data_IF_866350021242
#
_entry.id   IF_866350021242
#
_cell.length_a   1.000
_cell.length_b   1.000
_cell.length_c   1.000
_cell.angle_alpha   90.00
_cell.angle_beta   90.00
_cell.angle_gamma   90.00
#
_symmetry.space_group_name_H-M   'P 1'
#
loop_
_entity.id
_entity.type
_entity.pdbx_description
1 polymer ?
#
# COMPACT_ATOMS: atom_id res chain seq x y z
N UNK A 1 -31.07 12.78 2.46
CA UNK A 1 -30.77 11.97 1.32
C UNK A 1 -29.70 10.64 1.94
N UNK A 2 -30.10 9.45 1.68
CA UNK A 2 -30.05 8.33 1.78
C UNK A 2 -28.79 8.02 1.06
N UNK A 3 -27.38 7.62 1.27
CA UNK A 3 -26.29 7.17 0.81
C UNK A 3 -27.06 6.02 0.24
N UNK A 4 -26.29 5.83 -1.14
CA UNK A 4 -27.42 4.69 -2.43
C UNK A 4 -25.84 3.39 -2.30
N UNK A 5 -25.35 3.38 -0.94
CA UNK A 5 -23.94 2.46 -0.70
C UNK A 5 -24.09 1.85 0.20
N UNK A 6 -24.03 0.88 0.68
CA UNK A 6 -24.16 0.37 2.30
C UNK A 6 -22.25 0.08 2.48
N UNK A 7 -21.91 0.56 3.98
CA UNK A 7 -20.85 0.12 4.68
C UNK A 7 -21.27 -1.20 4.87
N UNK A 8 -20.23 -2.25 4.25
CA UNK A 8 -20.19 -3.66 4.73
C UNK A 8 -19.31 -3.59 5.46
N UNK A 9 -18.50 -3.03 5.92
CA UNK A 9 -17.16 -3.67 6.65
C UNK A 9 -16.24 -1.79 7.34
N UNK A 10 -15.97 -2.14 8.27
CA UNK A 10 -14.87 -0.85 8.68
C UNK A 10 -13.73 -1.43 9.67
N UNK A 11 -12.59 -0.80 9.18
CA UNK A 11 -11.00 -1.81 10.26
C UNK A 11 -10.43 -0.04 10.78
N UNK A 12 -10.20 -0.36 11.85
CA UNK A 12 -8.86 0.34 12.13
C UNK A 12 -7.78 0.48 11.97
N UNK A 13 -7.16 1.49 11.50
CA UNK A 13 -5.61 1.68 10.82
C UNK A 13 -5.04 2.66 12.19
N UNK A 14 -3.57 2.14 11.93
CA UNK A 14 -2.70 3.27 12.97
C UNK A 14 -2.55 4.58 12.61
N UNK A 15 -2.66 4.69 11.41
CA UNK A 15 -2.74 6.35 11.09
C UNK A 15 -3.34 7.18 10.05
N UNK A 16 -3.09 8.10 9.58
CA UNK A 16 -4.24 8.48 8.15
C UNK A 16 -3.85 7.62 7.27
N UNK A 17 -5.40 7.31 6.77
CA UNK A 17 -4.75 6.26 4.91
C UNK A 17 -5.01 7.39 4.28
N UNK A 18 -3.76 6.82 3.46
CA UNK A 18 -2.69 7.95 2.03
C UNK A 18 -2.92 7.00 1.42
N UNK A 19 -2.66 5.54 1.12
CA UNK A 19 -3.04 5.06 -0.15
C UNK A 19 -3.57 3.33 -0.10
N UNK A 20 -4.19 2.76 -1.07
CA UNK A 20 -4.93 1.80 -1.26
C UNK A 20 -4.62 0.88 -2.12
N UNK A 21 -4.42 -0.21 -2.35
CA UNK A 21 -4.58 -1.52 -3.60
C UNK A 21 -5.14 -2.74 -2.98
N UNK A 22 -6.34 -3.09 -4.11
CA UNK A 22 -6.17 -4.96 -3.84
C UNK A 22 -5.07 -5.85 -3.81
N UNK A 23 -5.27 -6.54 -3.46
CA UNK A 23 -4.38 -7.90 -3.30
C UNK A 23 -4.59 -8.79 -3.94
N UNK A 24 -3.98 -10.31 -3.42
CA UNK A 24 -4.94 -11.05 -4.40
C UNK A 24 -5.86 -11.62 -3.51
N UNK A 25 -6.90 -12.50 -3.94
CA UNK A 25 -7.94 -13.27 -2.68
C UNK A 25 -8.88 -12.29 -2.52
N UNK A 26 -9.02 -10.88 -2.58
CA UNK A 26 -9.80 -10.25 -2.34
C UNK A 26 -9.89 -9.29 -0.88
N UNK A 27 -8.40 -9.26 -0.91
CA UNK A 27 -7.55 -8.36 0.39
C UNK A 27 -7.53 -7.43 -0.24
N UNK A 28 -7.39 -6.14 0.80
CA UNK A 28 -6.84 -4.81 0.88
C UNK A 28 -6.03 -4.61 0.92
N UNK A 29 -4.75 -3.88 0.73
CA UNK A 29 -3.44 -3.10 1.55
C UNK A 29 -4.29 -1.60 1.57
N UNK A 30 -3.52 -0.96 2.71
CA UNK A 30 -4.01 0.08 2.74
C UNK A 30 -2.72 0.55 3.90
N UNK A 31 -2.25 1.65 2.89
CA UNK A 31 -0.74 2.39 3.34
C UNK A 31 -1.10 3.49 4.22
N UNK A 32 -0.51 3.90 5.53
CA UNK A 32 -0.96 5.85 6.27
C UNK A 32 0.34 6.39 6.36
N UNK A 33 -0.26 7.83 6.78
CA UNK A 33 1.02 8.68 7.23
C UNK A 33 2.57 8.42 7.92
N UNK A 34 2.34 7.21 8.75
CA UNK A 34 3.13 6.66 9.88
C UNK A 34 4.34 6.04 8.99
N UNK A 35 4.12 5.72 7.89
CA UNK A 35 4.75 4.10 6.83
C UNK A 35 4.44 2.85 7.55
N UNK A 36 3.15 2.47 7.91
CA UNK A 36 2.37 1.79 8.37
C UNK A 36 2.04 0.83 7.25
N UNK A 37 1.78 0.10 6.66
CA UNK A 37 1.09 -0.90 5.50
C UNK A 37 0.30 -2.02 6.12
N UNK A 38 -0.85 -1.95 6.07
CA UNK A 38 -1.96 -3.04 6.91
C UNK A 38 -2.95 -3.67 5.40
N UNK A 39 -2.59 -5.28 5.79
CA UNK A 39 -3.31 -5.95 4.78
C UNK A 39 -4.53 -6.77 5.16
N UNK A 40 -5.84 -6.38 4.89
CA UNK A 40 -6.81 -6.68 5.66
C UNK A 40 -7.33 -7.75 4.96
N UNK A 41 -8.40 -8.61 5.35
CA UNK A 41 -9.12 -9.34 4.34
C UNK A 41 -10.69 -8.85 3.98
N UNK A 42 -11.41 -10.01 3.43
CA UNK A 42 -12.89 -9.57 3.32
C UNK A 42 -13.49 -9.35 4.70
N UNK A 43 -13.23 -9.88 5.88
CA UNK A 43 -14.00 -9.83 7.03
C UNK A 43 -13.60 -9.34 7.82
N UNK A 44 -12.37 -8.08 7.13
CA UNK A 44 -12.12 -6.79 8.67
C UNK A 44 -10.72 -7.37 9.23
N UNK A 45 -10.16 -8.79 8.83
CA UNK A 45 -8.84 -9.25 9.90
C UNK A 45 -8.18 -8.65 9.24
N UNK A 46 -7.23 -8.63 10.16
CA UNK A 46 -5.82 -8.14 9.70
C UNK A 46 -4.66 -9.11 9.34
N UNK A 47 -4.58 -9.49 8.08
CA UNK A 47 -3.29 -10.63 7.74
C UNK A 47 -2.25 -10.47 7.63
N UNK A 48 -1.82 -9.10 7.47
CA UNK A 48 0.02 -8.63 7.45
C UNK A 48 0.31 -7.18 7.63
N UNK A 49 0.85 -6.79 8.01
CA UNK A 49 1.41 -5.74 7.83
C UNK A 49 3.00 -5.87 7.73
N UNK A 50 3.13 -4.34 7.62
CA UNK A 50 4.92 -3.84 7.37
C UNK A 50 5.03 -2.74 7.63
N UNK A 51 6.46 -2.40 7.60
CA UNK A 51 6.60 -0.27 8.34
C UNK A 51 7.67 -0.27 6.90
N UNK A 52 7.77 1.14 6.63
CA UNK A 52 8.68 1.68 5.48
C UNK A 52 9.04 3.03 6.16
N UNK A 53 10.07 3.41 6.01
CA UNK A 53 10.48 4.97 6.59
C UNK A 53 9.61 6.07 6.13
N UNK A 54 8.94 6.95 6.36
CA UNK A 54 7.80 8.01 5.46
C UNK A 54 6.81 7.95 5.42
N UNK A 55 6.15 8.66 5.28
CA UNK A 55 4.73 8.33 4.73
C UNK A 55 4.26 7.34 3.62
N UNK A 56 3.68 6.40 3.47
CA UNK A 56 3.42 5.84 2.65
C UNK A 56 2.38 6.58 0.98
N UNK A 57 3.10 6.86 0.40
CA UNK A 57 2.69 7.91 -0.79
C UNK A 57 1.85 7.09 -1.81
N UNK A 58 1.95 5.45 -1.96
CA UNK A 58 1.41 4.78 -3.24
C UNK A 58 1.15 3.10 -3.19
N UNK A 59 0.66 2.62 -3.59
CA UNK A 59 0.67 1.07 -2.97
C UNK A 59 0.22 0.39 -4.41
N UNK A 60 1.09 -0.44 -4.93
CA UNK A 60 0.47 -1.47 -6.01
C UNK A 60 0.78 -3.18 -5.83
N UNK A 61 -0.09 -3.73 -6.08
CA UNK A 61 0.03 -5.48 -6.02
C UNK A 61 0.78 -5.87 -8.08
N UNK A 62 1.28 -6.66 -7.65
CA UNK A 62 2.28 -7.42 -8.82
C UNK A 62 2.75 -8.34 -8.32
N UNK A 63 1.76 -9.59 -9.21
CA UNK A 63 2.46 -10.75 -9.52
C UNK A 63 2.99 -11.02 -7.65
N UNK A 64 1.68 -11.20 -6.66
CA UNK A 64 1.91 -11.33 -5.48
C UNK A 64 3.08 -10.71 -4.77
N UNK A 65 3.85 -9.70 -5.31
CA UNK A 65 4.31 -8.61 -4.87
C UNK A 65 3.31 -7.59 -4.35
N UNK A 66 3.83 -6.81 -2.88
CA UNK A 66 3.36 -5.62 -2.58
C UNK A 66 4.49 -4.37 -2.94
N UNK A 67 4.25 -3.62 -3.39
CA UNK A 67 5.32 -2.55 -3.84
C UNK A 67 4.59 -1.41 -3.32
N UNK A 68 5.34 -0.48 -2.30
CA UNK A 68 5.47 0.50 -1.51
C UNK A 68 6.30 1.78 -1.60
N UNK A 69 5.09 2.52 -2.40
CA UNK A 69 5.92 4.03 -2.09
C UNK A 69 5.89 4.67 -0.99
N UNK A 70 6.90 5.66 -0.49
CA UNK A 70 7.49 5.81 0.81
C UNK A 70 7.94 7.68 0.24
N UNK A 71 7.67 8.48 0.89
CA UNK A 71 8.09 9.60 0.48
C UNK A 71 9.64 9.97 1.26
N UNK A 72 10.04 9.26 1.84
CA UNK A 72 11.77 9.06 2.79
C UNK A 72 12.29 8.01 1.85
N UNK A 73 11.59 6.93 2.00
CA UNK A 73 12.28 5.53 1.57
C UNK A 73 12.48 5.59 -0.05
N UNK A 74 11.57 5.69 -0.94
CA UNK A 74 11.50 5.38 -2.31
C UNK A 74 10.60 4.23 -1.84
N UNK A 75 10.75 3.35 -2.87
CA UNK A 75 9.90 1.89 -2.88
C UNK A 75 10.64 0.73 -2.54
N UNK A 76 10.05 0.02 -1.64
CA UNK A 76 10.04 -0.89 -1.23
C UNK A 76 8.83 -2.07 -1.74
N UNK A 77 9.69 -3.22 -2.42
CA UNK A 77 9.09 -4.37 -2.70
C UNK A 77 8.85 -5.41 -1.28
N UNK A 78 7.85 -6.48 -0.99
CA UNK A 78 7.38 -7.09 -0.42
C UNK A 78 6.80 -7.99 -0.92
N UNK A 79 7.98 -9.35 -0.93
CA UNK A 79 7.23 -10.88 -1.26
C UNK A 79 7.04 -11.72 -0.52
N UNK A 80 6.09 -12.19 -0.14
CA UNK A 80 6.47 -12.78 1.49
C UNK A 80 6.94 -12.67 2.61
N UNK A 81 7.82 -13.09 2.62
CA UNK A 81 8.69 -13.20 4.20
C UNK A 81 10.26 -12.09 3.13
N UNK A 82 10.10 -11.81 2.12
CA UNK A 82 11.10 -11.02 1.32
C UNK A 82 11.07 -9.62 1.34
N UNK A 83 11.91 -9.16 1.72
CA UNK A 83 11.79 -7.58 1.54
C UNK A 83 13.11 -7.00 0.36
N UNK A 84 12.40 -6.09 -0.97
CA UNK A 84 13.60 -5.20 -1.74
C UNK A 84 13.48 -4.15 -1.67
N UNK A 85 14.62 -3.10 -1.90
CA UNK A 85 14.45 -1.84 -1.67
C UNK A 85 15.23 -1.66 -2.75
N UNK A 86 14.49 -0.43 -3.18
CA UNK A 86 14.90 0.67 -3.95
C UNK A 86 15.70 2.09 -3.54
N UNK A 87 16.99 2.00 -2.73
CA UNK A 87 17.73 3.13 -2.24
C UNK A 87 17.85 4.66 -3.02
N UNK A 88 16.91 5.99 -2.05
CA UNK A 88 17.30 7.23 -2.36
C UNK A 88 16.87 7.93 -3.40
N UNK A 89 15.15 7.73 -3.64
CA UNK A 89 14.35 8.07 -4.34
C UNK A 89 13.58 8.47 -3.77
N UNK A 90 12.85 9.13 -2.77
CA UNK A 90 11.57 9.38 -2.34
C UNK A 90 10.42 9.08 -3.06
N UNK A 91 9.35 8.60 -2.79
CA UNK A 91 8.64 8.20 -4.14
C UNK A 91 7.24 9.25 -3.93
N UNK A 92 6.67 10.22 -4.78
CA UNK A 92 5.20 10.70 -5.02
C UNK A 92 4.40 9.54 -5.54
N UNK A 93 4.12 8.72 -6.67
CA UNK A 93 3.08 8.45 -7.34
C UNK A 93 4.54 6.98 -7.84
N UNK A 94 3.02 5.75 -8.20
CA UNK A 94 3.56 4.60 -8.87
C UNK A 94 2.52 4.67 -9.79
N UNK A 95 2.70 4.36 -11.34
CA UNK A 95 1.88 4.54 -12.22
C UNK A 95 2.19 2.48 -12.85
N UNK A 96 1.11 1.92 -12.89
CA UNK A 96 1.04 0.19 -12.95
C UNK A 96 0.69 0.11 -14.51
N UNK A 97 1.02 -0.23 -14.97
CA UNK A 97 0.84 -0.75 -17.02
C UNK A 97 1.12 -2.56 -16.52
N UNK A 98 0.33 -3.22 -16.81
CA UNK A 98 0.43 -4.59 -17.37
C UNK A 98 1.16 -5.20 -15.92
N UNK A 99 2.32 -5.87 -15.84
CA UNK A 99 3.43 -6.19 -14.94
C UNK A 99 4.27 -5.02 -14.89
N UNK A 100 4.69 -4.23 -15.16
CA UNK A 100 5.37 -2.82 -15.04
C UNK A 100 4.73 -1.80 -14.69
N UNK A 101 5.70 -1.33 -13.84
CA UNK A 101 5.26 0.16 -13.53
C UNK A 101 6.13 1.12 -13.44
N UNK A 102 5.82 2.26 -13.40
CA UNK A 102 6.57 3.64 -13.46
C UNK A 102 6.60 4.49 -12.28
N UNK A 103 7.69 4.58 -11.72
CA UNK A 103 7.66 6.00 -10.36
C UNK A 103 7.87 7.55 -10.43
N UNK A 104 7.52 8.16 -10.24
CA UNK A 104 7.98 9.50 -10.02
C UNK A 104 8.92 9.88 -8.67
N UNK A 105 9.79 10.52 -8.24
CA UNK A 105 10.51 11.42 -6.88
C UNK A 105 9.52 12.89 -7.43
N UNK A 106 9.87 13.33 -6.12
CA UNK A 106 9.45 14.71 -6.37
C UNK A 106 10.41 15.76 -6.30
N UNK A 107 11.92 15.77 -6.74
CA UNK A 107 13.32 16.38 -7.15
C UNK A 107 13.50 17.17 -7.41
#
# INVERSE_FOLDING_TARGET
MYPTIDVIKSVDISGIPTATCNTSDGCIAVGDGNGQVSIFNVNGELIHSYSVEGKVTDLAFIQKNLIVGSSISGISIFSGSSKFHIPNAGCEIIVVSGMNFLVSDGS
#
